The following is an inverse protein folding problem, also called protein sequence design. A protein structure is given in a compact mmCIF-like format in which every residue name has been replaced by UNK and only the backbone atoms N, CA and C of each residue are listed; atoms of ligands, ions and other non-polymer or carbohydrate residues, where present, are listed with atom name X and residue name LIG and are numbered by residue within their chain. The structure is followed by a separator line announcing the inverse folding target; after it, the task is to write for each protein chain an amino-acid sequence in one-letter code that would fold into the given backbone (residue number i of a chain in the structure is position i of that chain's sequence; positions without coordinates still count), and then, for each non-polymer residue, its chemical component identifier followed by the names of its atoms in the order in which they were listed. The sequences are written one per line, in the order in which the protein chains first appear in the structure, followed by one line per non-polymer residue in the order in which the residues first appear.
data_IF_869863096722
#
_entry.id   IF_869863096722
#
_cell.length_a   1.000
_cell.length_b   1.000
_cell.length_c   1.000
_cell.angle_alpha   90.00
_cell.angle_beta   90.00
_cell.angle_gamma   90.00
#
_symmetry.space_group_name_H-M   'P 1'
#
loop_
_entity.id
_entity.type
_entity.pdbx_description
1 polymer ?
#
# COMPACT_ATOMS: atom_id res chain seq x y z
N UNK A 1 19.89 27.06 16.90
CA UNK A 1 20.39 26.25 18.42
C UNK A 1 18.32 25.58 19.00
N UNK A 2 18.25 24.89 18.83
CA UNK A 2 17.03 23.66 19.33
C UNK A 2 17.11 23.01 20.56
N UNK A 3 16.93 24.08 21.61
CA UNK A 3 16.71 23.23 22.93
C UNK A 3 15.75 22.14 22.70
N UNK A 4 16.56 21.16 23.19
CA UNK A 4 15.42 19.67 22.98
C UNK A 4 15.43 19.44 24.48
N UNK A 5 14.08 19.85 25.10
CA UNK A 5 13.82 19.79 26.35
C UNK A 5 13.88 18.44 27.30
N UNK A 6 14.91 18.38 28.02
CA UNK A 6 15.80 16.98 28.77
C UNK A 6 14.56 15.93 29.36
N UNK A 7 13.16 16.97 29.41
CA UNK A 7 12.23 16.17 30.55
C UNK A 7 11.54 14.70 30.20
N UNK A 8 11.61 14.90 28.63
CA UNK A 8 11.29 13.57 27.96
C UNK A 8 12.14 12.49 27.52
N UNK A 9 13.38 12.57 28.01
CA UNK A 9 14.31 11.60 27.14
C UNK A 9 14.44 10.61 28.47
N UNK A 10 14.17 11.31 30.03
CA UNK A 10 14.49 10.59 31.38
C UNK A 10 13.38 9.56 31.43
N UNK A 11 12.27 10.00 31.25
CA UNK A 11 11.40 8.34 31.21
C UNK A 11 11.15 7.32 29.86
N UNK A 12 11.58 7.94 28.83
CA UNK A 12 12.22 6.66 27.85
C UNK A 12 13.14 5.71 28.47
N UNK A 13 13.96 6.40 28.93
CA UNK A 13 15.18 5.58 30.00
C UNK A 13 15.00 4.21 30.83
N UNK A 14 13.36 4.66 31.47
CA UNK A 14 13.16 3.87 32.45
C UNK A 14 12.35 2.82 32.22
N UNK A 15 12.17 2.75 30.89
CA UNK A 15 11.56 1.14 29.92
C UNK A 15 12.37 0.52 29.75
N UNK A 16 11.98 -0.77 30.65
CA UNK A 16 12.61 -2.26 30.22
C UNK A 16 12.74 -2.46 28.58
N UNK A 17 13.70 -1.92 27.75
CA UNK A 17 14.00 -2.42 25.91
C UNK A 17 13.52 -3.77 25.71
N UNK A 18 13.51 -4.78 26.77
CA UNK A 18 13.29 -6.25 26.38
C UNK A 18 11.49 -6.43 26.00
N UNK A 19 11.01 -5.35 26.72
CA UNK A 19 9.11 -5.50 26.61
C UNK A 19 8.72 -5.14 25.07
N UNK A 20 10.19 -4.38 24.17
CA UNK A 20 9.36 -3.75 22.89
C UNK A 20 10.14 -4.76 21.63
N UNK A 21 10.31 -5.61 21.82
CA UNK A 21 11.16 -6.76 21.08
C UNK A 21 10.37 -8.06 21.09
N UNK A 22 9.14 -8.38 21.70
CA UNK A 22 8.62 -9.93 21.85
C UNK A 22 9.04 -10.99 20.24
N UNK A 23 9.24 -11.56 20.56
CA UNK A 23 9.48 -12.47 19.07
C UNK A 23 8.17 -12.81 18.65
N UNK A 24 7.59 -12.34 17.61
CA UNK A 24 6.23 -12.79 17.02
C UNK A 24 6.57 -14.32 15.94
N UNK A 25 5.88 -15.33 16.33
CA UNK A 25 5.66 -16.30 16.02
C UNK A 25 4.65 -16.84 14.58
N UNK A 26 4.05 -15.25 14.14
CA UNK A 26 3.51 -15.34 12.69
C UNK A 26 3.36 -13.98 12.48
N UNK A 27 3.47 -13.47 11.03
CA UNK A 27 3.73 -12.18 10.65
C UNK A 27 2.49 -11.96 9.42
N UNK A 28 1.42 -12.92 9.06
CA UNK A 28 0.52 -13.24 8.63
C UNK A 28 -0.69 -12.89 9.19
N UNK A 29 -0.92 -11.39 8.61
CA UNK A 29 -1.95 -10.75 8.11
C UNK A 29 -2.93 -10.68 7.22
N UNK A 30 -3.35 -11.86 6.70
CA UNK A 30 -4.18 -11.36 5.44
C UNK A 30 -5.41 -10.55 5.19
N UNK A 31 -5.81 -10.36 6.30
CA UNK A 31 -7.01 -9.31 6.28
C UNK A 31 -6.77 -8.22 6.06
N UNK A 32 -5.56 -7.52 6.78
CA UNK A 32 -5.12 -6.50 7.21
C UNK A 32 -4.84 -4.51 6.06
N UNK A 33 -5.19 -4.21 5.98
CA UNK A 33 -4.50 -2.95 5.03
C UNK A 33 -3.19 -2.93 4.23
N UNK A 34 -1.94 -3.52 5.40
CA UNK A 34 -0.92 -4.24 4.82
C UNK A 34 -0.75 -4.88 4.14
N UNK A 35 -1.68 -5.36 3.78
CA UNK A 35 -1.64 -6.38 2.17
C UNK A 35 -1.92 -5.98 1.06
N UNK A 36 -2.52 -4.57 1.19
CA UNK A 36 -2.82 -3.85 -0.19
C UNK A 36 -1.96 -3.88 -1.56
N UNK A 37 -0.53 -3.78 -0.97
CA UNK A 37 0.64 -4.81 -1.50
C UNK A 37 1.64 -5.57 -1.36
N UNK A 38 2.04 -6.08 -2.10
CA UNK A 38 3.21 -7.38 -1.35
C UNK A 38 4.43 -6.83 -1.43
N UNK A 39 4.50 -5.58 -0.19
CA UNK A 39 5.59 -4.65 -0.43
C UNK A 39 6.59 -5.52 0.89
N UNK A 40 8.33 -5.73 0.17
CA UNK A 40 8.97 -6.22 0.56
C UNK A 40 9.96 -5.27 1.60
N UNK A 41 10.30 -5.77 2.47
CA UNK A 41 10.97 -5.40 4.13
C UNK A 41 10.00 -3.91 4.72
N UNK A 42 9.07 -4.00 4.39
CA UNK A 42 7.92 -3.76 5.53
C UNK A 42 8.38 -4.64 7.05
N UNK A 43 8.48 -3.53 8.26
CA UNK A 43 7.62 -4.58 9.22
C UNK A 43 6.24 -5.30 9.46
N UNK A 44 6.72 -5.97 10.11
CA UNK A 44 4.94 -6.66 10.27
C UNK A 44 3.79 -5.88 10.89
N UNK A 45 2.59 -6.13 10.58
CA UNK A 45 1.73 -5.28 10.76
C UNK A 45 1.72 -5.58 12.35
N UNK A 46 1.77 -6.46 13.03
CA UNK A 46 1.69 -7.05 14.64
C UNK A 46 2.69 -6.06 15.25
N UNK A 47 4.10 -6.06 14.86
CA UNK A 47 5.34 -5.69 15.28
C UNK A 47 4.54 -4.16 15.85
N UNK A 48 4.38 -3.34 14.03
CA UNK A 48 4.21 -2.29 14.53
C UNK A 48 3.23 -1.73 15.64
N UNK A 49 1.90 -2.52 15.68
CA UNK A 49 0.83 -2.65 16.32
C UNK A 49 1.22 -2.84 18.05
N UNK A 50 2.39 -3.27 17.73
CA UNK A 50 2.37 -3.85 19.47
C UNK A 50 3.83 -2.75 19.81
N UNK A 51 4.36 -1.92 19.18
CA UNK A 51 5.56 -0.90 19.18
C UNK A 51 4.53 -0.16 19.71
N UNK A 52 3.55 0.52 18.49
CA UNK A 52 2.25 1.80 18.80
C UNK A 52 2.70 1.45 20.38
N UNK A 53 1.73 0.45 20.30
CA UNK A 53 0.88 0.43 22.02
C UNK A 53 1.15 0.50 22.93
N UNK A 54 2.65 0.91 23.12
CA UNK A 54 3.35 1.38 24.17
C UNK A 54 3.67 2.79 24.11
N UNK A 55 3.20 3.26 23.06
CA UNK A 55 3.85 4.87 23.45
C UNK A 55 2.61 5.60 23.87
N UNK A 56 2.21 6.78 24.71
CA UNK A 56 0.93 7.69 24.59
C UNK A 56 0.38 7.51 23.25
N UNK A 57 -1.49 7.61 24.06
CA UNK A 57 -2.40 7.90 22.98
C UNK A 57 -2.54 9.28 22.18
N UNK A 58 -1.47 10.23 22.70
CA UNK A 58 -1.76 11.42 22.06
C UNK A 58 0.01 11.99 21.73
N UNK A 59 0.11 12.82 20.84
CA UNK A 59 1.14 13.42 20.44
C UNK A 59 2.00 13.15 19.11
N UNK A 60 3.07 13.25 18.58
CA UNK A 60 3.39 12.70 17.40
C UNK A 60 4.31 12.23 16.82
N UNK A 61 4.38 11.21 16.01
CA UNK A 61 5.37 10.48 15.72
C UNK A 61 5.57 10.76 14.58
N UNK A 62 6.98 10.51 14.05
CA UNK A 62 7.97 10.67 12.59
C UNK A 62 8.78 9.64 12.63
N UNK A 63 7.88 8.83 11.28
CA UNK A 63 9.01 7.78 10.87
C UNK A 63 9.69 8.64 9.48
N UNK A 64 10.89 9.04 9.06
CA UNK A 64 11.55 9.15 8.58
C UNK A 64 12.33 8.38 7.23
N UNK A 65 11.71 6.75 7.72
CA UNK A 65 12.19 5.85 6.34
C UNK A 65 10.40 5.02 6.57
N UNK A 66 9.45 6.08 6.22
CA UNK A 66 8.30 4.91 6.78
C UNK A 66 7.99 4.01 5.68
N UNK A 67 8.50 3.53 4.10
CA UNK A 67 8.57 2.72 3.51
C UNK A 67 6.86 2.56 3.32
N UNK A 68 6.48 1.56 2.95
CA UNK A 68 4.43 1.91 3.07
C UNK A 68 3.66 2.14 3.90
N UNK A 69 4.42 2.28 4.96
CA UNK A 69 3.45 3.69 6.21
C UNK A 69 3.04 2.63 6.93
N UNK A 70 3.51 1.51 7.42
CA UNK A 70 3.25 0.65 8.24
C UNK A 70 2.61 1.06 10.19
N UNK A 71 4.11 2.31 10.12
CA UNK A 71 4.31 2.50 11.45
C UNK A 71 3.79 3.65 11.32
N UNK A 72 3.11 4.46 10.29
CA UNK A 72 2.59 5.83 10.19
C UNK A 72 1.29 5.22 10.47
N UNK A 73 0.64 4.57 9.65
CA UNK A 73 -1.03 3.55 9.86
C UNK A 73 -1.05 3.01 10.87
N UNK A 74 -0.42 2.49 11.91
CA UNK A 74 -0.85 2.02 13.04
C UNK A 74 -0.81 3.21 14.50
N UNK A 75 0.12 3.87 14.00
CA UNK A 75 0.50 5.47 14.72
C UNK A 75 -0.77 6.20 14.87
N UNK A 76 -1.59 6.61 13.37
CA UNK A 76 -2.63 7.30 13.21
C UNK A 76 -3.53 6.35 13.96
N UNK A 77 -3.51 5.29 13.61
CA UNK A 77 -4.80 4.41 14.19
C UNK A 77 -4.96 4.50 15.89
N UNK A 78 -3.88 4.58 16.70
CA UNK A 78 -3.50 4.35 18.06
C UNK A 78 -3.71 6.17 19.01
N UNK A 79 -4.03 7.48 17.85
CA UNK A 79 -4.55 8.46 18.11
C UNK A 79 -3.56 9.35 18.08
N UNK A 80 -2.40 8.99 17.59
CA UNK A 80 -1.00 9.77 17.41
C UNK A 80 -1.41 10.67 15.80
N UNK A 81 -1.05 12.03 15.58
CA UNK A 81 -0.70 12.79 14.65
C UNK A 81 0.87 12.22 14.00
N UNK A 82 0.59 11.38 12.98
CA UNK A 82 1.74 10.55 12.29
C UNK A 82 2.35 11.91 10.83
N UNK A 83 3.89 11.41 10.95
CA UNK A 83 4.80 11.78 9.58
C UNK A 83 5.30 10.82 8.75
N UNK A 84 5.26 10.32 7.84
CA UNK A 84 6.35 9.71 7.13
C UNK A 84 7.39 10.18 6.15
N UNK A 85 8.40 9.96 6.21
CA UNK A 85 8.92 10.40 4.71
C UNK A 85 9.66 9.08 3.88
N UNK A 86 10.02 8.80 2.52
CA UNK A 86 10.65 8.05 1.82
C UNK A 86 10.65 8.31 0.65
N UNK A 87 12.06 8.40 0.14
CA UNK A 87 12.35 8.54 -1.10
C UNK A 87 11.95 7.41 -2.51
N UNK A 88 11.38 6.58 -2.19
CA UNK A 88 10.84 5.91 -3.12
C UNK A 88 9.27 6.11 -3.53
N UNK A 89 9.08 7.08 -4.83
CA UNK A 89 7.67 7.39 -4.98
C UNK A 89 6.57 6.20 -4.80
N UNK A 90 6.63 5.18 -4.96
CA UNK A 90 5.99 3.95 -4.74
C UNK A 90 5.61 3.30 -3.41
N UNK A 91 6.53 3.70 -2.59
CA UNK A 91 6.53 3.76 -1.14
C UNK A 91 5.37 4.75 0.00
N UNK A 92 5.60 5.65 -0.89
CA UNK A 92 5.09 6.88 -0.31
C UNK A 92 3.56 7.21 -0.82
N UNK A 93 3.34 6.10 -2.33
CA UNK A 93 1.98 6.47 -2.32
C UNK A 93 1.04 5.14 -2.01
N UNK A 94 1.87 3.57 -1.84
CA UNK A 94 1.70 2.87 -0.69
C UNK A 94 1.00 3.37 0.45
N UNK A 95 1.92 4.54 1.25
CA UNK A 95 1.48 5.63 2.65
C UNK A 95 0.74 5.99 2.21
N UNK A 96 0.67 7.01 1.65
CA UNK A 96 -0.64 7.14 1.34
C UNK A 96 -1.75 7.09 1.12
N UNK A 97 -2.06 5.76 0.39
CA UNK A 97 -3.10 4.82 0.05
C UNK A 97 -3.44 4.18 1.73
N UNK A 98 -2.90 3.55 2.47
CA UNK A 98 -3.07 3.15 3.81
C UNK A 98 -3.50 4.39 4.75
N UNK A 99 -3.08 5.95 4.45
CA UNK A 99 -3.65 6.65 5.61
C UNK A 99 -4.75 7.86 4.88
N UNK A 100 -5.22 7.13 3.66
CA UNK A 100 -6.55 7.92 3.16
C UNK A 100 -7.30 7.30 4.44
N UNK A 101 -8.67 8.75 4.36
CA UNK A 101 -9.64 8.58 5.20
C UNK A 101 -11.29 8.21 4.91
N UNK A 102 -10.77 8.89 3.76
CA UNK A 102 -12.14 9.05 2.90
C UNK A 102 -12.40 8.16 1.68
N UNK A 103 -12.73 6.72 2.23
CA UNK A 103 -12.84 5.42 1.40
C UNK A 103 -14.59 5.32 1.00
N UNK A 104 -15.12 5.73 1.93
CA UNK A 104 -16.92 5.26 1.76
C UNK A 104 -16.94 5.04 0.69
N UNK A 105 -16.65 6.02 -0.77
CA UNK A 105 -17.05 6.05 -2.09
C UNK A 105 -16.10 5.02 -3.11
N UNK A 106 -15.37 5.01 -2.52
CA UNK A 106 -13.79 4.36 -3.00
C UNK A 106 -14.45 3.06 -4.17
N UNK A 107 -15.50 2.12 -3.77
CA UNK A 107 -16.01 1.39 -4.38
C UNK A 107 -16.97 1.50 -5.62
N UNK A 108 -17.77 2.88 -5.35
CA UNK A 108 -18.38 3.16 -6.61
C UNK A 108 -17.51 4.02 -7.50
N UNK A 109 -16.77 4.98 -7.31
CA UNK A 109 -15.87 5.14 -7.76
C UNK A 109 -15.00 4.55 -8.54
N UNK A 110 -13.80 3.53 -8.11
CA UNK A 110 -13.72 2.32 -8.68
C UNK A 110 -14.15 1.56 -10.06
N UNK A 111 -15.88 1.11 -9.58
CA UNK A 111 -16.74 0.91 -11.00
C UNK A 111 -16.88 1.55 -11.89
N UNK A 112 -16.87 3.06 -11.88
CA UNK A 112 -16.83 4.19 -12.47
C UNK A 112 -15.70 4.23 -13.63
N UNK A 113 -14.48 3.92 -12.69
CA UNK A 113 -13.54 3.99 -13.61
C UNK A 113 -13.79 2.43 -14.12
N UNK A 114 -13.95 1.55 -13.79
CA UNK A 114 -13.65 0.24 -14.69
C UNK A 114 -14.88 0.25 -15.95
N UNK A 115 -15.84 1.39 -15.84
CA UNK A 115 -16.82 1.43 -16.55
C UNK A 115 -16.00 2.17 -18.11
N UNK A 116 -15.60 2.75 -17.65
CA UNK A 116 -14.72 3.92 -18.79
C UNK A 116 -13.95 2.85 -18.88
N UNK A 117 -12.37 2.18 -18.63
CA UNK A 117 -11.53 1.88 -18.85
C UNK A 117 -12.09 0.38 -19.54
N UNK A 118 -12.77 -0.36 -19.63
CA UNK A 118 -13.98 -1.01 -20.40
C UNK A 118 -14.19 -0.38 -21.95
N UNK A 119 -14.81 0.66 -21.73
CA UNK A 119 -15.58 1.72 -23.03
C UNK A 119 -14.05 1.72 -23.51
N UNK A 120 -12.58 2.43 -23.25
CA UNK A 120 -12.02 2.77 -23.67
C UNK A 120 -10.88 1.44 -24.50
N UNK A 121 -11.28 0.33 -23.70
CA UNK A 121 -10.88 -0.94 -24.13
C UNK A 121 -11.56 -1.51 -25.43
N UNK A 122 -12.27 -1.25 -25.45
CA UNK A 122 -13.61 -1.10 -27.03
C UNK A 122 -13.16 -1.12 -27.99
N UNK A 123 -12.72 0.75 -27.70
CA UNK A 123 -11.84 1.53 -28.68
C UNK A 123 -10.78 1.59 -29.18
N UNK A 124 -10.08 0.01 -28.32
CA UNK A 124 -8.35 0.63 -28.61
C UNK A 124 -8.11 2.12 -28.43
N UNK A 125 -8.31 3.09 -26.71
CA UNK A 125 -7.91 4.28 -26.49
C UNK A 125 -7.38 3.62 -25.61
N UNK A 126 -5.78 3.16 -25.86
CA UNK A 126 -5.17 3.53 -24.61
C UNK A 126 -3.07 3.16 -24.90
N UNK A 127 -2.72 3.44 -24.20
CA UNK A 127 -1.03 3.38 -24.71
C UNK A 127 -0.72 1.70 -24.88
N UNK A 128 0.19 1.53 -25.26
CA UNK A 128 0.71 -0.09 -25.19
C UNK A 128 1.63 0.30 -23.91
N UNK A 129 1.91 -1.17 -23.20
CA UNK A 129 2.62 -1.25 -22.42
C UNK A 129 4.12 -1.25 -22.75
N UNK A 130 5.08 -0.73 -21.84
CA UNK A 130 6.26 -1.02 -22.19
C UNK A 130 6.81 -2.29 -22.12
N UNK A 131 7.62 -2.60 -23.62
CA UNK A 131 8.36 -3.85 -23.25
C UNK A 131 9.26 -4.86 -22.57
N UNK A 132 9.21 -4.06 -21.81
CA UNK A 132 10.35 -4.80 -20.21
C UNK A 132 8.61 -5.08 -19.27
N UNK A 133 7.97 -4.30 -18.93
CA UNK A 133 6.42 -5.06 -17.88
C UNK A 133 6.11 -5.68 -18.91
N UNK A 134 5.34 -5.62 -19.95
CA UNK A 134 4.63 -6.56 -21.02
C UNK A 134 4.70 -8.01 -20.79
N UNK A 135 6.41 -8.33 -20.83
CA UNK A 135 7.00 -9.40 -20.36
C UNK A 135 6.17 -10.45 -19.24
N UNK A 136 5.69 -9.54 -18.33
CA UNK A 136 5.16 -10.42 -17.23
C UNK A 136 3.39 -10.22 -17.24
N UNK A 137 2.71 -10.31 -18.53
CA UNK A 137 1.43 -9.88 -18.38
C UNK A 137 1.00 -11.08 -19.64
N UNK A 138 -0.07 -11.38 -19.65
CA UNK A 138 -1.15 -11.67 -21.00
C UNK A 138 -1.39 -10.16 -21.47
N UNK A 139 -1.49 -10.41 -22.55
CA UNK A 139 -1.95 -9.65 -23.72
C UNK A 139 -3.13 -8.56 -23.08
N UNK A 140 -4.42 -9.49 -23.00
CA UNK A 140 -5.49 -8.71 -22.57
C UNK A 140 -5.33 -8.29 -21.01
N UNK A 141 -3.97 -8.52 -20.32
CA UNK A 141 -4.12 -8.22 -18.77
C UNK A 141 -3.38 -6.90 -18.88
N UNK A 142 -2.84 -6.53 -19.55
CA UNK A 142 -1.81 -5.35 -20.51
C UNK A 142 -3.18 -4.33 -20.64
N UNK A 143 -3.51 -4.78 -21.55
CA UNK A 143 -4.51 -3.68 -22.36
C UNK A 143 -5.35 -3.18 -21.31
N UNK A 144 -5.87 -4.43 -20.16
CA UNK A 144 -6.95 -3.84 -19.27
C UNK A 144 -6.44 -2.90 -18.08
N UNK A 145 -4.98 -3.22 -17.80
CA UNK A 145 -3.93 -2.33 -16.88
C UNK A 145 -3.97 -0.90 -17.57
N UNK A 146 -3.65 -1.25 -19.09
CA UNK A 146 -3.18 0.43 -20.02
C UNK A 146 -4.50 1.02 -19.81
N UNK A 147 -5.87 0.78 -20.31
CA UNK A 147 -6.74 1.78 -19.65
C UNK A 147 -7.38 2.21 -18.74
N UNK A 148 -7.04 1.07 -17.54
CA UNK A 148 -7.17 1.58 -16.58
C UNK A 148 -6.34 2.87 -15.74
N UNK A 149 -5.10 3.00 -16.22
CA UNK A 149 -4.08 4.06 -16.55
C UNK A 149 -4.45 5.25 -16.68
N UNK A 150 -5.40 5.14 -17.91
CA UNK A 150 -5.87 6.33 -18.11
C UNK A 150 -6.66 7.46 -17.13
N UNK A 151 -6.98 6.60 -16.29
CA UNK A 151 -7.56 7.23 -15.06
C UNK A 151 -7.03 7.41 -13.72
N UNK A 152 -5.83 7.05 -14.07
CA UNK A 152 -4.87 6.95 -12.51
C UNK A 152 -4.67 8.63 -12.30
N UNK A 153 -4.63 9.62 -12.43
CA UNK A 153 -4.41 11.24 -12.43
C UNK A 153 -5.61 11.52 -11.19
N UNK A 154 -6.83 10.86 -11.63
CA UNK A 154 -8.43 11.20 -11.06
C UNK A 154 -8.70 10.26 -9.88
N UNK A 155 -7.99 9.33 -9.74
CA UNK A 155 -8.10 8.40 -8.47
C UNK A 155 -7.50 9.14 -7.66
N UNK A 156 -8.24 9.02 -5.73
CA UNK A 156 -7.95 8.95 -4.53
C UNK A 156 -6.31 8.31 -4.41
N UNK A 157 -6.23 8.58 -3.61
CA UNK A 157 -4.87 8.06 -2.98
C UNK A 157 -5.00 6.41 -2.52
N UNK A 158 -6.14 5.95 -2.05
CA UNK A 158 -6.78 4.72 -1.74
C UNK A 158 -6.63 3.63 -2.61
N UNK A 159 -7.59 4.52 -4.10
CA UNK A 159 -7.57 4.07 -5.62
C UNK A 159 -6.24 3.53 -6.00
N UNK A 160 -5.37 4.50 -6.13
CA UNK A 160 -3.95 4.48 -6.55
C UNK A 160 -3.11 3.64 -5.89
N UNK A 161 -3.11 3.04 -4.51
CA UNK A 161 -2.54 2.34 -4.07
C UNK A 161 -3.16 0.72 -4.32
N UNK A 162 -4.19 0.61 -4.21
CA UNK A 162 -4.90 -0.66 -5.32
C UNK A 162 -4.66 -0.50 -6.21
N UNK A 163 -4.58 0.33 -6.93
CA UNK A 163 -4.23 -0.24 -8.55
C UNK A 163 -2.80 -0.56 -8.37
N UNK A 164 -1.48 -0.27 -8.15
CA UNK A 164 -0.40 -0.78 -7.90
C UNK A 164 -0.18 -2.10 -7.47
N UNK A 165 -1.09 -2.38 -6.05
CA UNK A 165 -1.21 -3.90 -5.60
C UNK A 165 -2.07 -4.71 -6.48
N UNK A 166 -2.57 -4.61 -7.53
CA UNK A 166 -3.38 -5.04 -8.43
C UNK A 166 -2.64 -5.38 -9.72
N UNK A 167 -1.64 -4.54 -10.10
CA UNK A 167 -1.17 -4.80 -11.04
C UNK A 167 0.20 -5.99 -10.77
N UNK A 168 0.91 -5.73 -9.44
CA UNK A 168 1.34 -6.71 -8.92
C UNK A 168 0.43 -7.98 -8.63
N UNK A 169 -0.53 -8.25 -8.33
CA UNK A 169 -1.16 -9.41 -8.01
C UNK A 169 -1.48 -9.84 -9.44
N UNK A 170 -1.53 -9.18 -10.75
CA UNK A 170 -1.84 -9.59 -11.60
C UNK A 170 -0.49 -10.19 -12.54
N UNK A 171 0.67 -9.52 -12.62
CA UNK A 171 1.68 -10.21 -12.59
C UNK A 171 2.02 -11.63 -12.90
N UNK A 172 1.64 -11.59 -11.09
CA UNK A 172 1.97 -12.92 -10.13
C UNK A 172 0.72 -13.91 -10.71
N UNK A 173 -0.32 -13.71 -11.08
CA UNK A 173 -1.54 -14.78 -11.60
C UNK A 173 -1.08 -14.62 -13.24
N UNK A 174 -0.70 -14.01 -14.08
CA UNK A 174 -0.13 -14.58 -15.33
C UNK A 174 0.82 -15.59 -15.34
N UNK A 175 1.81 -15.46 -14.41
CA UNK A 175 2.76 -16.33 -14.10
C UNK A 175 2.77 -17.20 -13.44
N UNK A 176 1.00 -17.86 -12.85
CA UNK A 176 0.93 -19.04 -12.77
C UNK A 176 1.35 -18.81 -10.79
N UNK A 177 1.48 -17.81 -10.57
CA UNK A 177 1.86 -17.43 -8.88
C UNK A 177 3.51 -17.76 -8.54
N UNK A 178 4.24 -18.04 -9.53
CA UNK A 178 5.61 -18.35 -9.51
C UNK A 178 6.35 -17.38 -9.00
N UNK A 179 6.88 -17.14 -8.26
CA UNK A 179 8.10 -16.11 -8.15
C UNK A 179 9.13 -15.88 -9.49
N UNK A 180 9.08 -15.38 -10.30
CA UNK A 180 10.41 -14.76 -11.71
C UNK A 180 11.67 -14.39 -10.67
N UNK A 181 11.88 -14.08 -9.44
CA UNK A 181 13.34 -14.14 -8.80
C UNK A 181 13.48 -15.22 -8.18
N UNK A 182 13.08 -16.39 -8.16
CA UNK A 182 13.46 -17.88 -7.90
C UNK A 182 13.89 -18.15 -9.59
N UNK A 183 13.82 -17.75 -10.65
CA UNK A 183 14.03 -18.82 -11.50
C UNK A 183 14.36 -17.45 -12.49
N UNK A 184 15.21 -16.93 -12.28
CA UNK A 184 16.08 -16.16 -13.02
C UNK A 184 15.80 -16.44 -14.60
N UNK A 185 15.75 -16.03 -15.44
CA UNK A 185 15.48 -16.47 -16.70
C UNK A 185 14.08 -17.71 -17.33
N UNK A 186 13.81 -18.06 -16.49
CA UNK A 186 12.62 -18.79 -16.81
C UNK A 186 11.05 -17.88 -17.19
N UNK A 187 10.73 -17.52 -18.43
CA UNK A 187 10.08 -16.95 -18.44
C UNK A 187 8.50 -18.16 -18.85
N UNK A 188 7.74 -17.63 -18.13
CA UNK A 188 6.56 -18.45 -18.48
C UNK A 188 5.64 -18.71 -19.03
N UNK A 189 5.39 -19.76 -20.16
CA UNK A 189 4.86 -19.41 -21.34
C UNK A 189 4.00 -20.67 -21.57
N UNK A 190 2.90 -20.58 -21.86
CA UNK A 190 1.76 -19.13 -22.11
C UNK A 190 0.96 -18.49 -20.85
N UNK A 191 1.00 -17.46 -20.86
CA UNK A 191 0.63 -16.30 -20.05
C UNK A 191 -0.90 -17.07 -19.54
N UNK A 192 -0.89 -17.03 -18.57
CA UNK A 192 -2.59 -16.99 -18.16
C UNK A 192 -2.97 -15.34 -17.92
N UNK A 193 -4.21 -15.74 -18.30
CA UNK A 193 -5.12 -14.16 -18.58
C UNK A 193 -5.68 -14.25 -17.02
N UNK A 194 -5.45 -12.74 -16.66
CA UNK A 194 -6.02 -12.35 -15.25
C UNK A 194 -6.77 -11.32 -15.67
N UNK A 195 -8.30 -11.22 -15.26
CA UNK A 195 -8.97 -10.24 -15.63
C UNK A 195 -8.75 -9.03 -14.37
N UNK A 196 -8.16 -8.20 -14.67
CA UNK A 196 -7.69 -6.93 -14.12
C UNK A 196 -8.61 -6.24 -13.58
N UNK A 197 -10.00 -6.07 -14.10
CA UNK A 197 -10.94 -5.23 -13.21
C UNK A 197 -11.68 -5.56 -12.58
N UNK A 198 -11.85 -6.89 -12.49
CA UNK A 198 -12.67 -7.76 -11.46
C UNK A 198 -11.34 -8.09 -10.64
N UNK A 199 -10.20 -8.21 -10.26
CA UNK A 199 -9.48 -8.02 -9.23
C UNK A 199 -9.26 -6.62 -8.42
N UNK A 200 -9.30 -5.67 -9.51
CA UNK A 200 -9.34 -4.48 -9.08
C UNK A 200 -10.28 -4.22 -7.93
N UNK A 201 -11.57 -4.33 -8.36
CA UNK A 201 -13.03 -4.30 -7.67
C UNK A 201 -13.07 -5.15 -5.87
N UNK A 202 -12.51 -6.22 -6.60
CA UNK A 202 -12.51 -7.31 -5.23
C UNK A 202 -11.35 -6.69 -4.39
N UNK A 203 -10.61 -6.20 -4.57
CA UNK A 203 -9.25 -5.37 -3.85
C UNK A 203 -9.59 -4.42 -2.91
N UNK A 204 -10.31 -3.20 -3.66
CA UNK A 204 -10.99 -2.49 -3.36
C UNK A 204 -12.08 -2.83 -2.51
N UNK A 205 -12.77 -3.64 -2.82
CA UNK A 205 -14.18 -4.13 -1.61
C UNK A 205 -13.82 -4.52 -0.60
N UNK A 206 -12.13 -5.37 -0.47
CA UNK A 206 -11.51 -5.98 0.43
C UNK A 206 -11.15 -5.49 1.54
N UNK A 207 -10.23 -3.88 0.70
CA UNK A 207 -9.57 -3.37 1.61
C UNK A 207 -10.71 -2.30 2.15
N UNK A 208 -11.41 -1.72 1.62
CA UNK A 208 -12.29 -0.24 2.09
C UNK A 208 -12.75 -0.46 3.36
N UNK A 209 -12.80 -2.28 3.64
CA UNK A 209 -13.36 -2.21 4.82
C UNK A 209 -12.73 -2.02 6.30
N UNK A 210 -11.69 -1.63 5.87
CA UNK A 210 -10.85 -1.31 7.07
C UNK A 210 -10.91 -0.34 7.42
N UNK A 211 -11.28 1.10 6.71
CA UNK A 211 -11.27 2.19 6.84
C UNK A 211 -12.54 2.65 7.97
N UNK A 212 -12.64 2.45 9.06
CA UNK A 212 -13.67 2.13 9.99
C UNK A 212 -13.77 4.13 10.86
N UNK A 213 -12.34 4.29 11.10
CA UNK A 213 -12.19 5.67 11.79
C UNK A 213 -11.89 7.05 11.19
N UNK A 214 -13.04 7.58 10.54
CA UNK A 214 -12.42 9.05 9.83
C UNK A 214 -11.96 9.98 11.30
N UNK A 215 -12.39 9.89 12.44
CA UNK A 215 -11.99 10.25 13.51
C UNK A 215 -10.48 10.12 14.33
N UNK A 216 -9.88 9.40 13.77
CA UNK A 216 -8.11 9.44 13.87
C UNK A 216 -7.24 10.33 13.62
N UNK A 217 -6.87 11.00 14.23
CA UNK A 217 -5.60 12.11 13.60
C UNK A 217 -5.08 11.90 12.51
N UNK A 218 -4.53 12.87 11.70
CA UNK A 218 -3.88 13.25 10.89
C UNK A 218 -2.77 12.62 10.26
N UNK A 219 -2.48 12.28 9.41
CA UNK A 219 -1.09 11.84 8.99
C UNK A 219 -0.75 12.25 7.44
N UNK A 220 0.33 12.71 7.48
CA UNK A 220 0.86 13.18 6.18
C UNK A 220 2.59 12.33 6.05
N UNK A 221 2.68 12.17 4.67
CA UNK A 221 3.24 11.13 3.92
C UNK A 221 3.96 12.21 2.88
N UNK A 222 5.21 12.46 3.01
CA UNK A 222 6.19 13.21 2.21
C UNK A 222 7.05 12.53 1.65
N UNK A 223 6.78 12.74 -0.15
CA UNK A 223 8.42 12.71 -0.82
C UNK A 223 9.60 13.39 -0.65
N UNK A 224 10.54 12.66 -0.35
CA UNK A 224 11.93 13.07 0.26
C UNK A 224 12.53 12.45 0.75
N UNK A 225 13.88 12.94 0.48
CA UNK A 225 15.57 12.45 1.62
C UNK A 225 15.23 12.85 2.90
N UNK A 226 15.42 12.08 3.85
CA UNK A 226 15.99 12.03 5.49
C UNK A 226 16.95 12.56 5.85
#
# INVERSE_FOLDING_TARGET
AFQIQKEGITEMQSRNPQILFKKIDSVNNPNSIHGIYPYRGKISAIDASNIIKQLPHSGTILDPFCGSGTIIYEGQRHGLTAYGVDNNPLAVQLAKAKVYKEVANSVTECQHYIELAKKDLEKGNFDEMPKEPIKSFHEQSAHEIMCMKNYFEEMNDFLKGVFYGTIALTARGCNNYVWTSSTVGKNIEPKRYIDFFKKMESKVKKHSKYFNDINCPDAAIIYGDS
#
